data_IF_239073414094
#
_entry.id   IF_239073414094
#
_cell.length_a   1.000
_cell.length_b   1.000
_cell.length_c   1.000
_cell.angle_alpha   90.00
_cell.angle_beta   90.00
_cell.angle_gamma   90.00
#
_symmetry.space_group_name_H-M   'P 1'
#
loop_
_entity.id
_entity.type
_entity.pdbx_description
1 polymer ?
#
# COMPACT_ATOMS: atom_id res chain seq x y z
N UNK A 1 -66.93 -25.70 45.40
CA UNK A 1 -68.09 -26.59 46.12
C UNK A 1 -67.03 -27.26 47.15
N UNK A 2 -67.49 -27.61 48.47
CA UNK A 2 -66.89 -28.70 48.98
C UNK A 2 -66.82 -29.96 48.76
N UNK A 3 -65.50 -30.58 48.53
CA UNK A 3 -66.73 -32.73 48.81
C UNK A 3 -67.15 -33.28 49.23
N UNK A 4 -67.54 -34.14 49.46
CA UNK A 4 -68.53 -34.70 50.41
C UNK A 4 -68.51 -34.69 51.76
N UNK A 5 -66.84 -35.20 51.82
CA UNK A 5 -66.41 -35.59 53.14
C UNK A 5 -66.09 -34.39 53.95
N UNK A 6 -66.05 -32.65 53.43
CA UNK A 6 -65.82 -31.19 54.00
C UNK A 6 -67.11 -31.18 54.77
N UNK A 7 -68.01 -31.57 53.27
CA UNK A 7 -69.35 -31.09 53.69
C UNK A 7 -69.90 -31.68 54.60
N UNK A 8 -70.02 -32.85 54.51
CA UNK A 8 -70.89 -33.35 55.80
C UNK A 8 -69.83 -33.13 57.54
N UNK A 9 -68.91 -33.01 57.38
CA UNK A 9 -67.95 -32.32 58.16
C UNK A 9 -67.92 -31.23 59.21
N UNK A 10 -68.76 -29.80 57.60
CA UNK A 10 -69.01 -28.84 57.66
C UNK A 10 -67.48 -28.10 58.11
N UNK A 11 -66.24 -28.46 57.21
CA UNK A 11 -65.25 -27.66 57.31
C UNK A 11 -65.13 -26.99 55.95
N UNK A 12 -63.91 -25.98 56.36
CA UNK A 12 -63.62 -25.21 54.83
C UNK A 12 -62.97 -26.10 53.81
N UNK A 13 -63.42 -26.47 53.16
CA UNK A 13 -62.69 -27.44 51.80
C UNK A 13 -61.74 -26.67 50.84
N UNK A 14 -60.07 -27.30 51.05
CA UNK A 14 -59.80 -26.17 50.38
C UNK A 14 -58.71 -27.23 49.36
N UNK A 15 -58.62 -27.16 47.99
CA UNK A 15 -57.86 -27.57 47.11
C UNK A 15 -56.51 -27.04 46.17
N UNK A 16 -56.12 -27.70 46.15
CA UNK A 16 -54.89 -27.69 45.61
C UNK A 16 -54.96 -27.53 43.91
N UNK A 17 -55.13 -26.80 42.86
CA UNK A 17 -54.87 -27.36 41.54
C UNK A 17 -54.27 -28.47 41.08
N UNK A 18 -53.15 -28.52 41.72
CA UNK A 18 -52.21 -29.84 41.48
C UNK A 18 -52.51 -30.96 42.05
N UNK A 19 -53.57 -31.14 42.66
CA UNK A 19 -54.18 -32.46 43.77
C UNK A 19 -55.80 -32.84 43.52
N UNK A 20 -55.31 -34.37 43.40
CA UNK A 20 -57.21 -34.44 42.96
C UNK A 20 -58.01 -34.72 44.68
N UNK A 21 -57.31 -34.38 45.37
CA UNK A 21 -57.52 -34.12 46.87
C UNK A 21 -57.59 -32.83 47.55
N UNK A 22 -58.70 -32.81 48.18
CA UNK A 22 -58.42 -31.35 48.78
C UNK A 22 -57.59 -31.85 50.39
N UNK A 23 -57.31 -30.64 50.53
CA UNK A 23 -55.94 -30.45 51.54
C UNK A 23 -56.18 -31.19 53.44
N UNK A 24 -57.60 -31.34 53.56
CA UNK A 24 -58.33 -31.82 54.66
C UNK A 24 -58.53 -33.22 54.15
N UNK A 25 -58.77 -33.73 53.59
CA UNK A 25 -58.51 -34.85 52.99
C UNK A 25 -57.69 -36.00 53.03
N UNK A 26 -56.29 -35.33 52.57
CA UNK A 26 -55.11 -35.76 52.52
C UNK A 26 -54.41 -35.72 53.91
N UNK A 27 -54.64 -34.79 54.51
CA UNK A 27 -54.60 -34.39 56.06
C UNK A 27 -54.93 -35.94 56.92
N UNK A 28 -56.41 -35.76 56.47
CA UNK A 28 -57.02 -36.53 57.50
C UNK A 28 -57.02 -38.60 56.98
N UNK A 29 -55.83 -38.89 56.09
CA UNK A 29 -55.07 -40.21 55.11
C UNK A 29 -56.79 -40.63 54.85
N UNK A 30 -57.53 -39.88 54.41
CA UNK A 30 -58.88 -40.01 53.41
C UNK A 30 -58.29 -40.26 51.98
N UNK A 31 -58.71 -41.76 51.41
CA UNK A 31 -58.24 -42.18 49.91
C UNK A 31 -59.09 -42.05 49.20
N UNK A 32 -60.27 -41.27 49.27
CA UNK A 32 -61.17 -40.87 48.02
C UNK A 32 -61.59 -39.56 48.81
N UNK A 33 -61.30 -38.58 47.75
CA UNK A 33 -61.80 -37.01 47.91
C UNK A 33 -62.77 -36.97 46.46
N UNK A 34 -63.81 -36.65 46.57
CA UNK A 34 -64.88 -36.42 45.74
C UNK A 34 -64.33 -34.95 44.94
N UNK A 35 -63.78 -34.08 45.60
CA UNK A 35 -63.67 -32.94 44.71
C UNK A 35 -63.68 -32.87 42.99
N UNK A 36 -64.93 -32.04 42.74
CA UNK A 36 -64.93 -32.44 41.20
C UNK A 36 -64.42 -30.88 41.15
N UNK A 37 -63.20 -31.11 40.05
CA UNK A 37 -62.86 -30.24 39.26
C UNK A 37 -63.22 -29.03 38.57
N UNK A 38 -63.53 -28.21 39.55
CA UNK A 38 -64.48 -27.00 38.25
C UNK A 38 -64.30 -26.48 36.77
N UNK A 39 -65.13 -26.40 35.69
CA UNK A 39 -64.86 -26.16 34.42
C UNK A 39 -64.07 -25.09 34.16
N UNK A 40 -63.69 -24.04 35.16
CA UNK A 40 -62.98 -22.76 35.13
C UNK A 40 -61.24 -22.98 35.46
N UNK A 41 -61.44 -23.93 36.05
CA UNK A 41 -59.57 -24.35 36.45
C UNK A 41 -59.36 -25.36 35.07
N UNK A 42 -59.70 -26.15 34.44
CA UNK A 42 -59.74 -26.61 33.02
C UNK A 42 -59.10 -25.20 31.74
N UNK A 43 -60.10 -24.18 32.09
CA UNK A 43 -59.94 -23.26 31.48
C UNK A 43 -58.73 -22.30 31.62
N UNK A 44 -58.33 -22.25 32.77
CA UNK A 44 -57.01 -21.57 33.32
C UNK A 44 -56.11 -22.41 32.63
N UNK A 45 -56.02 -24.04 33.13
CA UNK A 45 -54.52 -24.44 32.34
C UNK A 45 -54.32 -24.65 31.27
N UNK A 46 -55.76 -25.12 29.94
CA UNK A 46 -55.57 -24.71 28.86
C UNK A 46 -54.99 -23.42 28.21
N UNK A 47 -55.22 -21.87 29.06
CA UNK A 47 -55.09 -20.90 28.89
C UNK A 47 -53.11 -21.02 28.62
N UNK A 48 -52.89 -21.03 30.64
CA UNK A 48 -52.02 -21.43 30.66
C UNK A 48 -50.41 -22.19 29.62
N UNK A 49 -51.13 -23.50 29.76
CA UNK A 49 -50.60 -24.39 28.52
C UNK A 49 -50.51 -23.65 26.92
N UNK A 50 -51.68 -22.92 26.68
CA UNK A 50 -51.37 -22.06 25.38
C UNK A 50 -50.15 -20.68 25.58
N UNK A 51 -50.33 -20.17 26.26
CA UNK A 51 -49.32 -19.14 26.76
C UNK A 51 -47.77 -20.03 26.87
N UNK A 52 -47.70 -20.99 27.31
CA UNK A 52 -46.20 -21.49 27.65
C UNK A 52 -45.73 -21.76 26.34
N UNK A 53 -46.71 -22.47 25.06
CA UNK A 53 -46.52 -22.84 24.20
C UNK A 53 -46.26 -22.37 23.41
N UNK A 54 -46.80 -20.80 22.90
CA UNK A 54 -46.40 -19.68 22.63
C UNK A 54 -45.17 -19.26 22.16
N UNK A 55 -45.08 -19.13 23.64
CA UNK A 55 -43.40 -18.78 24.72
C UNK A 55 -42.37 -19.71 23.91
N UNK A 56 -42.48 -21.18 24.16
CA UNK A 56 -41.34 -21.88 23.59
C UNK A 56 -41.60 -21.74 22.26
N UNK A 57 -42.74 -21.71 21.35
CA UNK A 57 -42.55 -21.17 20.19
C UNK A 57 -41.20 -20.12 19.53
N UNK A 58 -41.57 -19.09 20.53
CA UNK A 58 -40.98 -17.69 20.23
C UNK A 58 -39.57 -17.58 20.49
N UNK A 59 -39.09 -18.79 21.39
CA UNK A 59 -37.74 -18.90 22.05
C UNK A 59 -37.18 -20.19 20.78
N UNK A 60 -37.84 -20.79 20.11
CA UNK A 60 -37.48 -21.44 19.22
C UNK A 60 -36.94 -21.09 17.74
N UNK A 61 -38.29 -19.90 17.37
CA UNK A 61 -37.74 -18.94 16.36
C UNK A 61 -36.51 -18.22 16.87
N UNK A 62 -36.46 -17.47 17.84
CA UNK A 62 -35.26 -16.76 18.34
C UNK A 62 -33.87 -17.51 17.97
N UNK A 63 -33.93 -18.62 19.02
CA UNK A 63 -33.00 -19.85 18.55
C UNK A 63 -32.77 -20.15 16.89
N UNK A 64 -33.51 -20.14 16.27
CA UNK A 64 -33.30 -20.81 14.83
C UNK A 64 -32.86 -19.24 14.17
N UNK A 65 -33.08 -17.97 14.74
CA UNK A 65 -32.65 -17.06 13.84
C UNK A 65 -31.31 -16.54 14.72
N UNK A 66 -30.82 -17.05 15.96
CA UNK A 66 -29.64 -16.53 16.52
C UNK A 66 -28.95 -17.55 15.57
N UNK A 67 -29.02 -18.92 15.35
CA UNK A 67 -28.28 -19.52 14.59
C UNK A 67 -27.98 -19.26 13.33
N UNK A 68 -28.54 -18.99 12.41
CA UNK A 68 -28.58 -18.46 11.15
C UNK A 68 -27.44 -17.43 11.15
N UNK A 69 -27.60 -16.22 12.34
CA UNK A 69 -26.94 -14.77 12.32
C UNK A 69 -25.53 -15.49 12.75
N UNK A 70 -25.05 -16.56 13.54
CA UNK A 70 -23.82 -17.12 14.03
C UNK A 70 -23.30 -17.82 12.71
N UNK A 71 -23.94 -18.25 11.68
CA UNK A 71 -23.53 -19.08 10.44
C UNK A 71 -23.39 -18.34 9.64
N UNK A 72 -23.95 -17.09 9.20
CA UNK A 72 -23.66 -15.98 8.43
C UNK A 72 -22.42 -15.41 9.32
N UNK A 73 -22.07 -15.12 10.18
CA UNK A 73 -21.20 -14.33 10.76
C UNK A 73 -19.96 -14.94 10.63
N UNK A 74 -19.64 -16.31 10.75
CA UNK A 74 -18.66 -17.36 10.67
C UNK A 74 -18.49 -17.24 8.54
N UNK A 75 -19.19 -17.69 8.32
CA UNK A 75 -18.76 -17.32 6.88
C UNK A 75 -18.52 -15.75 6.12
N UNK A 76 -18.72 -14.79 7.22
CA UNK A 76 -18.42 -13.68 6.80
C UNK A 76 -16.80 -13.15 7.42
N UNK A 77 -16.46 -14.10 8.79
CA UNK A 77 -15.31 -14.25 9.24
C UNK A 77 -14.16 -14.75 7.87
N UNK A 78 -14.51 -16.25 7.58
CA UNK A 78 -13.83 -16.75 6.93
C UNK A 78 -13.47 -16.45 5.54
N UNK A 79 -14.85 -15.53 4.97
CA UNK A 79 -14.38 -14.35 3.92
C UNK A 79 -12.96 -13.50 3.96
N UNK A 80 -13.25 -12.46 5.33
CA UNK A 80 -12.35 -11.57 5.76
C UNK A 80 -11.19 -12.69 5.94
N UNK A 81 -10.82 -13.45 6.49
CA UNK A 81 -9.45 -13.91 6.33
C UNK A 81 -8.77 -14.67 5.41
N UNK A 82 -9.55 -15.03 4.18
CA UNK A 82 -8.88 -15.14 2.90
C UNK A 82 -8.45 -13.69 1.67
N UNK A 83 -9.54 -12.46 2.33
CA UNK A 83 -9.12 -11.17 1.74
C UNK A 83 -7.77 -10.79 2.65
N UNK A 84 -7.42 -11.12 3.66
CA UNK A 84 -6.51 -10.72 4.61
C UNK A 84 -4.97 -11.41 3.77
N UNK A 85 -5.61 -12.74 3.13
CA UNK A 85 -4.23 -13.83 2.71
C UNK A 85 -3.86 -13.57 0.95
N UNK A 86 -5.06 -12.79 0.93
CA UNK A 86 -5.02 -12.60 -0.54
C UNK A 86 -4.24 -11.10 -0.54
N UNK A 87 -4.09 -10.02 0.55
CA UNK A 87 -3.77 -8.94 0.42
C UNK A 87 -2.10 -8.62 0.51
N UNK A 88 -1.85 -9.69 1.53
CA UNK A 88 -0.42 -10.11 2.14
C UNK A 88 0.28 -10.33 0.98
N UNK A 89 -0.60 -11.34 0.18
CA UNK A 89 0.15 -12.03 -0.91
C UNK A 89 0.61 -10.85 -1.82
N UNK A 90 -0.10 -9.80 -1.94
CA UNK A 90 -0.07 -8.91 -3.25
C UNK A 90 1.20 -7.94 -2.46
N UNK A 91 0.92 -7.53 -1.48
CA UNK A 91 1.77 -7.11 -0.74
C UNK A 91 3.28 -7.46 -1.05
N UNK A 92 3.22 -8.63 -0.85
CA UNK A 92 5.12 -9.81 -0.71
C UNK A 92 5.14 -9.63 -2.44
N UNK A 93 4.33 -9.47 -3.12
CA UNK A 93 4.54 -9.64 -4.93
C UNK A 93 5.14 -7.91 -4.98
N UNK A 94 4.52 -7.04 -4.51
CA UNK A 94 4.62 -5.61 -4.83
C UNK A 94 6.26 -5.48 -4.16
N UNK A 95 6.23 -5.84 -2.79
CA UNK A 95 7.94 -6.05 -2.02
C UNK A 95 9.03 -6.21 -2.72
N UNK A 96 9.08 -7.62 -3.50
CA UNK A 96 9.80 -8.19 -4.18
C UNK A 96 9.87 -7.29 -5.72
N UNK A 97 9.20 -6.83 -6.32
CA UNK A 97 9.14 -6.21 -7.59
C UNK A 97 10.06 -4.67 -7.14
N UNK A 98 9.88 -4.15 -6.05
CA UNK A 98 10.22 -2.97 -5.83
C UNK A 98 11.90 -3.01 -5.19
N UNK A 99 11.87 -4.04 -4.63
CA UNK A 99 13.77 -4.86 -4.16
C UNK A 99 14.57 -4.77 -5.44
N UNK A 100 13.74 -5.92 -6.64
CA UNK A 100 14.06 -5.89 -8.32
C UNK A 100 14.85 -4.49 -8.42
N UNK A 101 13.79 -3.95 -8.72
CA UNK A 101 13.86 -2.16 -9.43
C UNK A 101 15.30 -1.71 -8.48
N UNK A 102 15.26 -1.69 -7.46
CA UNK A 102 16.06 -0.90 -6.90
C UNK A 102 17.76 -1.70 -6.96
N UNK A 103 17.54 -2.97 -6.97
CA UNK A 103 18.57 -3.49 -6.92
C UNK A 103 19.36 -3.41 -8.57
N UNK A 104 18.27 -3.00 -9.74
CA UNK A 104 18.79 -2.68 -10.76
C UNK A 104 19.33 -1.57 -11.01
N UNK A 105 18.44 -0.31 -10.48
CA UNK A 105 19.10 0.86 -10.28
C UNK A 105 20.24 1.35 -9.64
N UNK A 106 20.80 0.25 -8.17
CA UNK A 106 21.80 0.62 -7.94
C UNK A 106 22.77 -0.10 -8.50
N UNK A 107 22.60 -1.41 -9.30
CA UNK A 107 23.24 -1.46 -10.71
C UNK A 107 24.38 -0.99 -11.41
N UNK A 108 22.72 0.31 -11.81
CA UNK A 108 22.94 1.15 -12.75
C UNK A 108 24.12 2.41 -12.47
N UNK A 109 23.68 3.13 -11.21
CA UNK A 109 24.23 3.82 -10.45
C UNK A 109 25.75 3.56 -10.26
N UNK A 110 26.49 2.27 -10.25
CA UNK A 110 27.47 1.60 -10.09
C UNK A 110 28.34 1.37 -11.11
N UNK A 111 27.42 1.23 -12.51
CA UNK A 111 28.22 1.15 -13.46
C UNK A 111 28.44 3.07 -14.03
N UNK A 112 27.88 3.80 -13.54
CA UNK A 112 28.04 5.18 -13.95
C UNK A 112 29.06 5.96 -13.60
N UNK A 113 28.93 5.81 -12.33
CA UNK A 113 30.50 6.32 -11.46
C UNK A 113 31.70 5.65 -12.13
N UNK A 114 31.29 4.27 -12.19
CA UNK A 114 32.93 4.04 -12.91
C UNK A 114 33.15 4.35 -13.91
N UNK A 115 32.39 4.47 -14.74
CA UNK A 115 32.39 5.18 -16.04
C UNK A 115 32.47 6.64 -15.94
N UNK A 116 32.34 7.38 -14.92
CA UNK A 116 32.37 9.02 -14.64
C UNK A 116 34.03 8.73 -14.08
N UNK A 117 34.34 8.44 -13.48
CA UNK A 117 35.84 7.92 -12.81
C UNK A 117 36.89 7.60 -13.98
N UNK A 118 36.53 6.33 -14.62
CA UNK A 118 36.77 6.92 -16.22
C UNK A 118 37.65 8.06 -16.72
N UNK A 119 36.32 8.78 -17.33
CA UNK A 119 36.52 9.70 -18.06
C UNK A 119 37.74 10.78 -16.84
N UNK A 120 37.00 11.47 -15.62
CA UNK A 120 37.96 12.02 -15.00
C UNK A 120 39.54 11.64 -15.16
N UNK A 121 40.03 10.28 -15.09
CA UNK A 121 41.23 9.66 -15.08
C UNK A 121 41.71 10.11 -16.66
N UNK A 122 41.26 10.46 -17.65
CA UNK A 122 41.67 10.23 -18.70
C UNK A 122 41.31 11.96 -19.07
N UNK A 123 40.85 12.45 -18.36
CA UNK A 123 40.76 14.33 -18.56
C UNK A 123 42.10 14.97 -17.94
N UNK A 124 42.44 14.12 -16.88
CA UNK A 124 43.83 14.24 -15.70
C UNK A 124 45.25 13.92 -16.76
N UNK A 125 44.55 12.92 -17.41
CA UNK A 125 45.70 12.79 -18.35
C UNK A 125 45.97 13.14 -19.26
N UNK A 126 45.09 13.96 -20.20
CA UNK A 126 45.36 15.06 -21.13
C UNK A 126 45.66 16.23 -20.82
N UNK A 127 45.16 16.70 -19.53
CA UNK A 127 44.89 18.12 -19.04
C UNK A 127 47.28 17.89 -18.78
N UNK A 128 47.50 16.79 -18.10
CA UNK A 128 48.79 16.37 -17.74
C UNK A 128 49.98 16.76 -19.10
N UNK A 129 49.45 15.95 -19.65
CA UNK A 129 49.88 15.87 -21.42
C UNK A 129 50.45 17.95 -21.89
N UNK A 130 48.96 18.33 -21.96
CA UNK A 130 48.96 19.33 -22.38
C UNK A 130 50.19 20.80 -21.28
N UNK A 131 49.91 20.37 -20.29
CA UNK A 131 50.69 21.34 -19.29
C UNK A 131 52.33 20.95 -19.84
N UNK A 132 52.35 19.63 -19.89
CA UNK A 132 53.70 19.17 -20.13
C UNK A 132 54.21 20.02 -21.48
N UNK A 133 53.06 19.67 -22.31
CA UNK A 133 53.69 20.49 -23.86
C UNK A 133 53.74 21.73 -24.03
N UNK A 134 53.63 22.56 -22.86
CA UNK A 134 53.44 23.85 -22.68
C UNK A 134 54.59 24.50 -21.88
N UNK A 135 54.96 23.80 -21.01
CA UNK A 135 56.16 23.99 -20.26
C UNK A 135 57.25 23.64 -21.03
N UNK A 136 57.14 22.23 -21.99
CA UNK A 136 58.73 21.85 -23.13
C UNK A 136 58.81 22.82 -24.18
N UNK A 137 57.77 23.53 -24.54
CA UNK A 137 57.22 25.15 -25.22
C UNK A 137 58.00 26.07 -24.74
N UNK A 138 57.69 26.32 -23.62
CA UNK A 138 58.13 27.58 -22.58
C UNK A 138 59.82 27.91 -22.58
N UNK A 139 60.19 26.16 -22.06
CA UNK A 139 61.74 25.62 -22.45
C UNK A 139 62.43 26.11 -23.74
N UNK A 140 61.77 25.73 -24.43
CA UNK A 140 62.65 26.26 -25.74
C UNK A 140 62.35 27.67 -26.35
N UNK A 141 61.26 28.18 -26.06
CA UNK A 141 61.60 29.35 -26.25
C UNK A 141 62.78 30.48 -25.28
N UNK A 142 62.65 30.09 -24.17
CA UNK A 142 63.66 30.90 -23.18
C UNK A 142 65.18 30.44 -23.69
N UNK A 143 65.22 28.83 -24.40
CA UNK A 143 66.96 28.81 -25.02
C UNK A 143 66.99 29.68 -26.68
N UNK A 144 65.68 29.44 -27.01
CA UNK A 144 65.76 30.43 -28.15
C UNK A 144 66.40 31.96 -27.69
N UNK A 145 65.48 32.14 -26.97
CA UNK A 145 66.23 33.89 -26.53
C UNK A 145 67.19 33.85 -26.00
N UNK A 146 67.62 33.01 -25.31
CA UNK A 146 69.22 32.90 -24.69
C UNK A 146 70.19 33.05 -25.86
N UNK A 147 70.14 32.03 -26.70
CA UNK A 147 70.41 31.96 -28.08
C UNK A 147 70.40 33.40 -29.05
N UNK A 148 69.28 34.02 -29.35
CA UNK A 148 69.40 35.33 -29.74
C UNK A 148 70.07 36.68 -28.92
N UNK A 149 69.73 36.48 -28.07
CA UNK A 149 70.45 37.27 -27.00
C UNK A 149 72.20 37.18 -26.97
N UNK A 150 72.99 35.95 -27.20
CA UNK A 150 74.25 35.36 -27.37
C UNK A 150 74.63 36.19 -29.45
N UNK A 151 73.63 36.28 -30.02
CA UNK A 151 73.90 36.62 -31.46
C UNK A 151 73.47 38.13 -31.50
N UNK A 152 72.51 38.76 -30.64
CA UNK A 152 72.47 39.99 -31.05
C UNK A 152 73.34 41.28 -30.09
N UNK A 153 74.37 40.41 -29.36
CA UNK A 153 75.76 41.02 -28.58
C UNK A 153 76.14 40.86 -29.56
N UNK A 154 76.68 40.49 -31.04
CA UNK A 154 77.81 40.24 -31.71
C UNK A 154 77.26 41.33 -32.81
N UNK A 155 75.92 41.76 -33.42
CA UNK A 155 75.33 42.40 -34.35
C UNK A 155 74.35 43.80 -33.89
N UNK A 156 75.26 44.81 -33.91
CA UNK A 156 74.67 46.12 -33.92
C UNK A 156 74.55 47.05 -35.17
N UNK A 157 73.50 46.42 -36.00
CA UNK A 157 72.99 47.22 -36.86
C UNK A 157 71.72 46.60 -38.09
N UNK A 158 70.67 46.84 -37.81
CA UNK A 158 69.89 46.82 -38.93
C UNK A 158 68.55 47.25 -38.51
N UNK A 159 67.96 48.05 -38.95
CA UNK A 159 66.37 47.89 -38.65
C UNK A 159 65.69 47.65 -39.77
N UNK A 160 64.12 47.47 -39.14
CA UNK A 160 63.39 48.18 -40.40
C UNK A 160 61.69 47.30 -39.86
N UNK A 161 61.01 48.16 -40.41
CA UNK A 161 59.16 48.10 -39.99
C UNK A 161 58.85 46.96 -40.69
N UNK A 162 57.97 46.03 -39.87
CA UNK A 162 56.88 45.46 -41.14
C UNK A 162 55.38 45.53 -40.22
N UNK A 163 54.98 45.83 -41.50
CA UNK A 163 53.27 46.20 -40.97
C UNK A 163 52.40 44.96 -40.53
N UNK A 164 51.23 45.01 -39.60
CA UNK A 164 50.37 44.29 -38.79
C UNK A 164 49.20 44.07 -39.71
N UNK A 165 48.97 42.96 -40.56
CA UNK A 165 47.63 42.66 -41.02
C UNK A 165 46.58 42.79 -39.72
N UNK A 166 45.10 43.25 -40.53
CA UNK A 166 44.26 43.78 -39.41
C UNK A 166 43.23 42.46 -39.26
N UNK A 167 43.41 42.13 -38.01
CA UNK A 167 42.19 41.42 -37.00
C UNK A 167 41.44 41.08 -37.50
N UNK A 168 40.33 39.95 -37.78
CA UNK A 168 39.98 39.73 -38.37
C UNK A 168 38.97 38.88 -36.99
N UNK A 169 38.05 40.01 -35.95
CA UNK A 169 37.31 40.44 -34.90
C UNK A 169 36.15 38.93 -35.11
N UNK A 170 36.47 38.32 -34.29
CA UNK A 170 35.76 37.18 -33.65
C UNK A 170 34.48 37.00 -33.52
N UNK A 171 33.90 38.88 -33.29
CA UNK A 171 32.45 38.64 -32.90
C UNK A 171 31.82 38.66 -34.59
N UNK A 172 32.47 38.48 -35.64
CA UNK A 172 31.73 39.02 -36.95
C UNK A 172 31.48 37.22 -37.20
N UNK A 173 32.27 36.32 -36.46
CA UNK A 173 31.63 35.25 -37.04
C UNK A 173 30.59 34.47 -36.43
N UNK A 174 30.18 34.85 -35.07
CA UNK A 174 29.19 34.34 -34.29
C UNK A 174 27.76 34.68 -34.73
N UNK A 175 27.34 35.73 -35.61
CA UNK A 175 26.30 36.30 -35.82
C UNK A 175 25.81 36.24 -37.19
N UNK A 176 26.90 35.53 -37.66
CA UNK A 176 26.03 34.51 -39.05
C UNK A 176 25.62 32.94 -38.86
N UNK A 177 25.78 32.76 -37.44
CA UNK A 177 24.85 31.19 -36.84
C UNK A 177 23.55 31.60 -36.81
N UNK A 178 22.48 31.33 -37.50
CA UNK A 178 21.17 31.28 -38.07
C UNK A 178 20.51 31.29 -36.27
N UNK A 179 19.66 32.21 -35.39
CA UNK A 179 18.86 32.09 -34.45
C UNK A 179 18.32 30.53 -34.79
N UNK A 180 18.05 29.79 -35.87
CA UNK A 180 17.14 28.35 -35.85
C UNK A 180 18.09 27.38 -35.21
N UNK A 181 19.25 27.63 -35.33
CA UNK A 181 20.43 26.61 -34.61
C UNK A 181 19.56 26.35 -33.05
N UNK A 182 19.74 27.46 -32.27
CA UNK A 182 19.72 26.85 -31.30
C UNK A 182 18.14 26.71 -30.87
N UNK A 183 17.13 27.18 -31.42
CA UNK A 183 15.93 26.68 -31.39
C UNK A 183 15.75 25.27 -31.46
N UNK A 184 16.68 24.45 -32.50
CA UNK A 184 16.72 22.45 -32.57
C UNK A 184 17.82 22.23 -31.28
N UNK A 185 18.11 22.75 -30.54
CA UNK A 185 18.10 22.47 -29.11
C UNK A 185 17.76 22.31 -28.02
N UNK A 186 16.41 22.69 -28.17
CA UNK A 186 15.35 22.58 -26.88
C UNK A 186 15.45 22.90 -25.68
N UNK A 187 14.73 24.39 -25.63
CA UNK A 187 14.70 24.61 -23.84
C UNK A 187 13.39 24.25 -23.09
N UNK A 188 12.96 23.11 -23.87
CA UNK A 188 12.36 21.71 -22.62
C UNK A 188 13.03 20.49 -23.33
N UNK A 189 13.35 19.88 -22.03
CA UNK A 189 13.91 18.49 -22.58
C UNK A 189 13.08 17.34 -22.68
N UNK A 190 12.13 17.49 -23.26
CA UNK A 190 11.26 16.28 -24.19
C UNK A 190 12.53 15.79 -25.41
N UNK A 191 12.25 14.68 -24.71
CA UNK A 191 12.85 14.00 -25.96
C UNK A 191 11.61 13.28 -26.99
N UNK A 192 11.54 13.21 -28.29
CA UNK A 192 10.83 12.71 -28.91
C UNK A 192 10.34 11.67 -28.85
N UNK A 193 9.07 11.47 -28.29
CA UNK A 193 8.86 9.63 -28.28
C UNK A 193 9.25 8.82 -29.19
N UNK A 194 9.78 7.70 -29.00
CA UNK A 194 10.15 6.86 -30.00
C UNK A 194 8.68 6.18 -30.93
N UNK A 195 8.25 6.50 -32.11
CA UNK A 195 7.39 6.20 -32.88
C UNK A 195 7.67 5.04 -33.05
N UNK A 196 6.42 4.53 -32.02
CA UNK A 196 6.06 3.06 -32.02
C UNK A 196 5.26 2.54 -33.38
N UNK A 197 6.08 1.77 -33.96
CA UNK A 197 5.64 1.51 -35.68
C UNK A 197 4.73 0.45 -35.08
N UNK A 198 3.25 0.76 -35.62
CA UNK A 198 2.16 -0.06 -35.85
C UNK A 198 2.43 -0.85 -36.84
N UNK A 199 2.94 -2.30 -36.67
CA UNK A 199 2.94 -3.57 -37.71
C UNK A 199 1.25 -3.89 -37.67
N UNK A 200 0.06 -4.31 -38.29
CA UNK A 200 -0.83 -4.55 -38.93
C UNK A 200 -0.59 -5.43 -39.55
N UNK A 201 0.13 -7.11 -39.43
CA UNK A 201 0.15 -7.89 -40.19
C UNK A 201 -1.76 -8.91 -40.23
N UNK A 202 -2.01 -8.91 -41.60
CA UNK A 202 -3.30 -9.57 -41.61
C UNK A 202 -3.21 -10.90 -41.98
#
# INVERSE_FOLDING_TARGET
MPCSNCERQNIECRSSPDSNSCAECVRRGLSSCDLVVLPSTWRNLSRERARLQARLDENEAKRLSAESDVLAAEEAARAAEVAVRAAEAEARTKVHRALRTAGSARAKDFRLRKMLALLDRREKSLFDRELKAIEDEEREERKAEDRARSTESSSVVASSSAVVPEDVSFSQLVDNLSPSFWKSLGSGGEMPAPTAGSSQGS
#
